data_IF_304615840843
#
_entry.id   IF_304615840843
#
_cell.length_a   1.000
_cell.length_b   1.000
_cell.length_c   1.000
_cell.angle_alpha   90.00
_cell.angle_beta   90.00
_cell.angle_gamma   90.00
#
_symmetry.space_group_name_H-M   'P 1'
#
loop_
_entity.id
_entity.type
_entity.pdbx_description
1 polymer ?
#
# COMPACT_ATOMS: atom_id res chain seq x y z
N UNK A 1 21.55 15.01 -6.57
CA UNK A 1 21.70 13.86 -7.77
C UNK A 1 21.71 13.07 -7.01
N UNK A 2 20.58 12.11 -7.74
CA UNK A 2 20.65 10.55 -7.69
C UNK A 2 20.27 9.84 -8.98
N UNK A 3 21.52 9.42 -9.22
CA UNK A 3 21.60 8.62 -10.59
C UNK A 3 21.54 6.99 -10.15
N UNK A 4 22.09 6.63 -8.91
CA UNK A 4 22.37 5.73 -8.53
C UNK A 4 20.54 4.88 -7.89
N UNK A 5 20.10 4.13 -8.67
CA UNK A 5 18.35 3.60 -8.14
C UNK A 5 18.55 2.35 -7.09
N UNK A 6 17.91 2.19 -5.86
CA UNK A 6 17.80 1.01 -5.47
C UNK A 6 16.52 0.56 -5.10
N UNK A 7 16.44 -0.62 -5.56
CA UNK A 7 15.21 -1.35 -5.36
C UNK A 7 14.85 -1.74 -3.74
N UNK A 8 13.70 -1.33 -3.31
CA UNK A 8 13.66 -1.97 -1.67
C UNK A 8 13.60 -3.39 -1.79
N UNK A 9 12.51 -4.33 -2.38
CA UNK A 9 12.30 -5.83 -2.54
C UNK A 9 13.40 -6.77 -3.36
N UNK A 10 14.40 -5.73 -4.26
CA UNK A 10 15.38 -6.71 -4.68
C UNK A 10 16.93 -6.06 -4.48
N UNK A 11 17.91 -7.05 -4.30
CA UNK A 11 19.32 -6.79 -4.36
C UNK A 11 19.72 -5.71 -5.37
N UNK A 12 19.35 -5.30 -6.75
CA UNK A 12 19.24 -4.42 -7.59
C UNK A 12 19.65 -3.05 -7.50
N UNK A 13 20.81 -2.75 -7.90
CA UNK A 13 21.07 -1.27 -7.92
C UNK A 13 21.46 -0.79 -9.52
N UNK A 14 21.12 0.08 -9.93
CA UNK A 14 21.45 0.62 -11.38
C UNK A 14 21.89 1.97 -11.46
N UNK A 15 22.24 2.91 -12.38
CA UNK A 15 21.96 3.79 -12.81
C UNK A 15 21.17 4.51 -13.96
N UNK A 16 20.50 5.51 -13.88
CA UNK A 16 19.36 6.06 -14.76
C UNK A 16 19.70 5.89 -16.22
N UNK A 17 20.64 6.75 -15.83
CA UNK A 17 21.61 7.20 -17.03
C UNK A 17 22.32 6.26 -17.61
N UNK A 18 22.84 5.23 -17.58
CA UNK A 18 23.44 3.65 -18.20
C UNK A 18 22.11 3.59 -18.51
N UNK A 19 20.58 2.98 -17.69
CA UNK A 19 20.14 2.18 -18.18
C UNK A 19 19.23 2.86 -19.50
N UNK A 20 19.40 4.64 -19.68
CA UNK A 20 18.63 5.08 -20.78
C UNK A 20 19.62 4.81 -21.80
N UNK A 21 20.62 4.84 -21.65
CA UNK A 21 21.77 4.83 -22.83
C UNK A 21 21.70 3.29 -23.08
N UNK A 22 22.01 2.22 -22.28
CA UNK A 22 22.03 1.38 -22.55
C UNK A 22 20.49 0.51 -23.66
N UNK A 23 19.54 1.50 -23.27
CA UNK A 23 18.37 0.83 -23.92
C UNK A 23 17.76 1.92 -25.34
N UNK A 24 18.53 2.80 -25.53
CA UNK A 24 18.34 4.20 -26.64
C UNK A 24 17.76 4.68 -26.21
N UNK A 25 17.16 5.18 -25.19
CA UNK A 25 15.95 5.81 -24.81
C UNK A 25 16.03 7.34 -24.90
N UNK A 26 15.36 7.93 -25.71
CA UNK A 26 15.15 9.77 -25.58
C UNK A 26 14.71 10.17 -23.99
N UNK A 27 13.80 9.41 -23.26
CA UNK A 27 13.19 9.61 -21.98
C UNK A 27 13.10 8.35 -21.46
N UNK A 28 13.48 8.36 -19.86
CA UNK A 28 12.90 7.02 -19.02
C UNK A 28 12.74 7.52 -17.65
N UNK A 29 11.08 7.34 -17.51
CA UNK A 29 10.56 7.12 -16.25
C UNK A 29 10.53 6.15 -15.70
N UNK A 30 10.62 6.56 -14.08
CA UNK A 30 10.76 5.29 -12.99
C UNK A 30 9.62 6.31 -12.04
N UNK A 31 8.82 4.92 -12.44
CA UNK A 31 7.36 4.88 -11.13
C UNK A 31 7.79 3.76 -10.05
N UNK A 32 6.80 4.42 -9.19
CA UNK A 32 6.68 3.30 -8.53
C UNK A 32 5.16 2.35 -8.78
N UNK A 33 4.46 1.34 -8.43
CA UNK A 33 3.93 0.25 -9.11
C UNK A 33 2.78 1.45 -8.79
N UNK A 34 2.51 1.26 -7.21
CA UNK A 34 1.14 2.18 -6.94
C UNK A 34 0.90 3.76 -8.16
N UNK A 35 2.08 4.07 -7.94
CA UNK A 35 2.39 5.36 -8.90
C UNK A 35 1.61 5.25 -10.46
N UNK A 36 1.59 4.28 -11.04
CA UNK A 36 1.54 3.51 -12.02
C UNK A 36 -0.40 3.24 -11.78
N UNK A 37 -0.63 2.55 -11.15
CA UNK A 37 -2.23 2.03 -10.50
C UNK A 37 -2.64 3.66 -10.26
N UNK A 38 -1.96 4.76 -10.06
CA UNK A 38 -3.20 5.89 -9.55
C UNK A 38 -3.20 6.79 -10.87
N UNK A 39 -2.10 6.18 -12.24
CA UNK A 39 -2.44 6.66 -13.49
C UNK A 39 -3.10 5.93 -14.15
N UNK A 40 -3.56 4.80 -13.76
CA UNK A 40 -4.49 4.22 -15.05
C UNK A 40 -6.15 4.62 -13.94
N UNK A 41 -5.58 4.98 -12.62
CA UNK A 41 -7.36 5.06 -12.56
C UNK A 41 -8.38 5.97 -13.43
N UNK A 42 -8.12 6.87 -13.67
CA UNK A 42 -8.75 8.02 -14.82
C UNK A 42 -9.08 7.34 -16.06
N UNK A 43 -8.46 6.11 -16.18
CA UNK A 43 -8.68 5.36 -17.51
C UNK A 43 -10.01 4.14 -17.35
N UNK A 44 -9.90 4.03 -16.23
CA UNK A 44 -11.23 2.76 -15.72
C UNK A 44 -12.55 3.41 -16.01
N UNK A 45 -13.17 2.33 -16.92
CA UNK A 45 -14.74 2.41 -17.73
C UNK A 45 -15.15 2.27 -16.33
N UNK A 46 -16.58 3.15 -16.22
CA UNK A 46 -17.91 2.24 -14.90
C UNK A 46 -17.82 0.96 -15.16
N UNK A 47 -17.76 0.06 -16.30
CA UNK A 47 -18.16 -1.83 -15.61
C UNK A 47 -17.20 -1.91 -14.91
N UNK A 48 -15.90 -1.35 -14.76
CA UNK A 48 -14.60 -1.91 -14.26
C UNK A 48 -14.28 -1.37 -13.04
N UNK A 49 -14.99 -0.70 -12.33
CA UNK A 49 -15.06 -0.39 -11.49
C UNK A 49 -16.34 -1.11 -10.52
N UNK A 50 -16.44 -0.97 -8.94
CA UNK A 50 -17.48 -0.69 -8.21
C UNK A 50 -17.78 -0.29 -7.14
N UNK A 51 -18.89 0.39 -7.41
CA UNK A 51 -18.82 1.67 -5.97
C UNK A 51 -19.24 1.05 -4.87
N UNK A 52 -18.84 1.19 -3.84
CA UNK A 52 -18.69 0.42 -2.15
C UNK A 52 -19.78 1.28 -1.80
N UNK A 53 -19.29 2.82 -1.89
CA UNK A 53 -20.32 3.45 -0.87
C UNK A 53 -20.25 4.89 -1.53
N UNK A 54 -21.29 5.85 -1.23
CA UNK A 54 -21.10 7.27 -1.75
C UNK A 54 -21.88 6.85 -3.07
N UNK A 55 -22.05 8.34 -3.89
CA UNK A 55 -22.38 8.38 -4.75
C UNK A 55 -21.84 7.82 -6.46
N UNK A 56 -22.32 7.04 -6.93
CA UNK A 56 -20.89 7.02 -8.45
C UNK A 56 -20.90 8.56 -8.90
N UNK A 57 -19.50 8.37 -8.65
CA UNK A 57 -18.85 9.33 -8.92
C UNK A 57 -18.32 9.30 -10.41
N UNK A 58 -18.62 10.10 -10.59
CA UNK A 58 -18.41 10.65 -11.95
C UNK A 58 -19.02 11.96 -12.77
N UNK A 59 -17.61 12.70 -13.66
CA UNK A 59 -16.18 12.03 -13.37
C UNK A 59 -15.50 12.53 -12.08
N UNK A 60 -14.10 12.04 -11.60
CA UNK A 60 -13.05 12.21 -10.92
C UNK A 60 -12.46 13.66 -10.45
N UNK A 61 -12.98 14.23 -9.17
CA UNK A 61 -12.51 15.59 -9.30
C UNK A 61 -11.58 15.58 -7.90
N UNK A 62 -11.29 16.71 -8.33
CA UNK A 62 -10.29 17.12 -6.88
C UNK A 62 -8.76 15.63 -6.20
N UNK A 63 -8.45 16.07 -5.74
CA UNK A 63 -7.01 14.98 -5.43
C UNK A 63 -7.95 13.40 -4.89
N UNK A 64 -7.57 12.58 -5.50
CA UNK A 64 -7.88 10.72 -5.12
C UNK A 64 -6.91 10.31 -4.71
N UNK A 65 -7.35 9.74 -3.21
CA UNK A 65 -6.07 8.62 -2.76
C UNK A 65 -6.73 6.86 -3.73
N UNK A 66 -5.64 6.54 -4.27
CA UNK A 66 -4.82 5.28 -4.42
C UNK A 66 -4.44 4.11 -3.37
N UNK A 67 -5.39 3.39 -3.11
CA UNK A 67 -5.08 2.12 -2.19
C UNK A 67 -5.00 0.99 -2.54
N UNK A 68 -4.33 -0.07 -1.70
CA UNK A 68 -4.72 -1.20 -2.18
C UNK A 68 -3.57 -1.90 -1.08
N UNK A 69 -4.69 -3.45 -1.30
CA UNK A 69 -4.05 -4.20 -0.19
C UNK A 69 -3.28 -5.24 -0.68
N UNK A 70 -2.40 -6.00 -0.52
CA UNK A 70 -1.60 -7.24 -1.20
C UNK A 70 -0.69 -7.60 -0.37
N UNK A 71 0.23 -8.00 -0.94
CA UNK A 71 1.31 -8.89 -0.32
C UNK A 71 1.47 -7.44 0.59
N UNK A 72 1.73 -6.31 0.15
CA UNK A 72 2.16 -5.21 0.76
C UNK A 72 0.94 -4.33 1.12
N UNK A 73 0.49 -2.82 1.51
CA UNK A 73 -0.18 -1.45 1.15
C UNK A 73 0.31 -0.82 0.90
N UNK A 74 -0.25 -0.07 -0.45
CA UNK A 74 0.82 1.02 -1.43
C UNK A 74 -0.88 1.84 -1.30
N UNK A 75 0.12 3.09 -1.47
CA UNK A 75 -0.69 4.18 -1.41
C UNK A 75 -0.19 5.10 -2.85
N UNK A 76 -0.65 5.76 -3.25
CA UNK A 76 -0.76 6.98 -3.86
C UNK A 76 -1.82 7.92 -4.14
N UNK A 77 -1.54 9.35 -4.12
CA UNK A 77 -2.51 10.69 -4.39
C UNK A 77 -2.10 10.19 -6.34
N UNK A 78 -3.65 10.50 -6.87
CA UNK A 78 -3.79 11.26 -7.96
C UNK A 78 -4.25 12.72 -7.64
N UNK A 79 -3.83 13.97 -8.26
CA UNK A 79 -3.49 15.40 -7.69
C UNK A 79 -4.01 15.92 -9.50
N UNK A 80 -4.57 16.86 -9.72
CA UNK A 80 -5.22 17.65 -10.75
C UNK A 80 -6.41 17.54 -10.89
N UNK A 81 -6.39 17.28 -12.15
CA UNK A 81 -7.98 17.42 -12.86
C UNK A 81 -8.60 17.99 -14.33
N UNK A 82 -9.54 17.69 -14.92
CA UNK A 82 -9.67 17.73 -16.35
C UNK A 82 -8.90 17.34 -17.61
N UNK A 83 -8.19 15.99 -17.33
CA UNK A 83 -7.23 15.05 -17.98
C UNK A 83 -5.99 15.49 -17.95
N UNK A 84 -5.60 16.23 -17.09
CA UNK A 84 -4.61 16.42 -16.31
C UNK A 84 -4.21 16.15 -15.44
N UNK A 85 -3.67 14.90 -14.96
CA UNK A 85 -3.40 14.07 -13.61
C UNK A 85 -2.11 13.84 -14.01
N UNK A 86 -1.40 14.39 -12.29
CA UNK A 86 -0.28 13.60 -11.60
C UNK A 86 -0.25 12.71 -10.23
N UNK A 87 -0.03 11.52 -10.63
CA UNK A 87 0.61 10.73 -9.42
C UNK A 87 1.94 11.91 -8.47
N UNK A 88 1.52 11.37 -7.33
CA UNK A 88 2.38 11.35 -6.33
C UNK A 88 1.97 10.17 -5.43
N UNK A 89 3.88 9.85 -6.11
CA UNK A 89 4.09 8.40 -5.33
C UNK A 89 4.42 8.31 -3.57
N UNK A 90 4.15 7.86 -3.00
CA UNK A 90 3.84 7.71 -1.65
C UNK A 90 4.94 5.99 -0.64
N UNK A 91 5.12 5.97 0.67
CA UNK A 91 5.57 5.31 1.27
C UNK A 91 4.45 5.16 2.38
N UNK A 92 2.98 5.66 1.76
CA UNK A 92 2.40 5.96 2.95
C UNK A 92 1.50 4.72 4.05
N UNK A 93 1.54 3.88 3.22
CA UNK A 93 1.44 2.66 4.09
C UNK A 93 2.11 2.27 5.05
N UNK A 94 3.46 2.75 4.95
CA UNK A 94 4.63 1.84 5.90
C UNK A 94 4.17 3.25 7.06
N UNK A 95 2.94 3.91 7.26
CA UNK A 95 2.48 4.81 8.18
C UNK A 95 1.75 4.10 9.30
N UNK A 96 2.31 4.27 11.15
CA UNK A 96 1.67 3.64 12.29
C UNK A 96 0.25 3.70 12.02
N UNK A 97 -0.20 2.16 12.34
CA UNK A 97 -1.56 2.09 12.26
C UNK A 97 -2.20 2.35 13.70
N UNK A 98 -3.05 3.29 13.69
CA UNK A 98 -3.68 3.79 14.71
C UNK A 98 -5.33 3.04 14.78
N UNK A 99 -4.93 2.78 15.71
CA UNK A 99 -6.26 1.70 16.79
C UNK A 99 -7.20 2.22 17.62
N UNK A 100 -7.97 2.10 17.12
CA UNK A 100 -9.36 3.28 17.49
C UNK A 100 -10.00 2.53 18.55
N UNK A 101 -10.34 0.83 18.78
CA UNK A 101 -11.14 0.47 19.78
C UNK A 101 -10.29 -0.79 20.24
N UNK A 102 -10.41 -1.25 22.22
CA UNK A 102 -10.17 -2.11 22.57
C UNK A 102 -9.61 -3.94 21.57
N UNK A 103 -10.47 -3.63 20.70
CA UNK A 103 -9.99 -4.90 19.71
C UNK A 103 -9.13 -4.83 19.05
N UNK A 104 -9.06 -3.86 17.75
CA UNK A 104 -7.93 -2.98 16.98
C UNK A 104 -6.78 -2.67 18.18
N UNK A 105 -6.79 -2.47 19.31
CA UNK A 105 -5.50 -2.14 20.53
C UNK A 105 -5.06 -3.80 20.45
N UNK A 106 -5.59 -4.41 21.05
CA UNK A 106 -5.06 -5.73 21.11
C UNK A 106 -3.96 -6.42 19.97
N UNK A 107 -4.96 -6.77 18.93
CA UNK A 107 -3.80 -6.76 17.09
C UNK A 107 -2.78 -6.16 17.15
N UNK A 108 -2.99 -4.85 17.53
CA UNK A 108 -1.74 -3.90 17.35
C UNK A 108 -0.88 -4.44 18.14
N UNK A 109 -1.00 -4.59 20.03
CA UNK A 109 0.03 -4.93 21.16
C UNK A 109 0.56 -6.17 20.39
N UNK A 110 -0.07 -7.37 19.80
CA UNK A 110 0.05 -8.61 19.71
C UNK A 110 1.10 -8.60 18.24
N UNK A 111 0.98 -7.72 17.25
CA UNK A 111 1.81 -7.53 15.98
C UNK A 111 3.13 -6.72 16.38
N UNK A 112 3.19 -6.04 17.17
CA UNK A 112 4.18 -5.10 17.96
C UNK A 112 4.79 -6.38 18.48
N UNK A 113 4.32 -7.08 19.51
CA UNK A 113 5.19 -8.09 20.40
C UNK A 113 6.31 -8.82 19.00
N UNK A 114 5.69 -9.31 18.18
CA UNK A 114 6.28 -10.11 17.16
C UNK A 114 7.42 -9.38 15.87
N UNK A 115 6.46 -8.10 15.36
CA UNK A 115 7.54 -7.54 14.83
C UNK A 115 7.97 -5.95 15.01
N UNK A 116 8.10 -5.35 15.81
CA UNK A 116 8.22 -4.14 16.92
C UNK A 116 7.17 -3.51 16.08
N UNK A 117 6.75 -2.19 15.64
CA UNK A 117 5.63 -1.24 15.19
C UNK A 117 5.14 -1.81 13.88
N UNK A 118 3.51 -1.83 14.29
CA UNK A 118 2.95 -2.57 13.44
C UNK A 118 2.10 -0.61 12.71
N UNK A 119 3.02 -1.18 11.06
CA UNK A 119 2.35 -0.35 9.87
C UNK A 119 0.99 -0.71 9.51
N UNK A 120 0.08 0.14 8.88
CA UNK A 120 -1.15 -0.17 8.04
C UNK A 120 -0.64 -1.39 7.04
N UNK A 121 0.50 -1.06 6.20
CA UNK A 121 0.89 -2.72 5.28
C UNK A 121 0.90 -3.65 6.28
N UNK A 122 1.26 -3.72 7.17
CA UNK A 122 1.73 -5.06 8.29
C UNK A 122 0.14 -5.94 8.41
N UNK A 123 -0.65 -4.99 8.99
CA UNK A 123 -2.23 -5.01 8.99
C UNK A 123 -3.32 -5.54 7.80
N UNK A 124 -2.96 -4.31 6.94
CA UNK A 124 -3.71 -4.50 5.28
C UNK A 124 -2.90 -5.42 4.68
N UNK A 125 -2.55 -6.43 4.80
CA UNK A 125 -1.51 -7.37 3.88
C UNK A 125 -2.12 -8.88 4.11
N UNK A 126 -2.39 -9.64 3.03
CA UNK A 126 -2.25 -11.12 3.51
C UNK A 126 -1.80 -11.65 4.52
N UNK A 127 -0.49 -11.18 5.14
CA UNK A 127 0.14 -11.85 6.60
C UNK A 127 -0.51 -11.06 7.90
N UNK A 128 -1.15 -9.46 7.63
CA UNK A 128 -1.69 -9.49 8.48
C UNK A 128 -2.99 -9.59 8.83
N UNK A 129 -3.80 -10.39 7.28
CA UNK A 129 -5.37 -11.26 7.93
C UNK A 129 -5.00 -12.27 8.83
N UNK A 130 -3.79 -13.17 8.48
CA UNK A 130 -3.45 -14.39 9.23
C UNK A 130 -2.94 -13.76 10.70
N UNK A 131 -2.64 -12.97 10.67
CA UNK A 131 -2.62 -11.79 12.36
C UNK A 131 -4.03 -11.75 12.73
N UNK A 132 -4.34 -11.08 12.36
CA UNK A 132 -5.79 -10.41 12.72
C UNK A 132 -7.02 -12.13 12.86
N UNK A 133 -6.73 -12.93 12.52
CA UNK A 133 -7.37 -14.35 12.79
C UNK A 133 -6.96 -15.26 13.92
N UNK A 134 -5.65 -15.20 14.02
CA UNK A 134 -4.80 -15.49 14.97
C UNK A 134 -5.42 -15.13 16.22
N UNK A 135 -5.09 -13.40 16.35
CA UNK A 135 -5.86 -13.01 17.44
C UNK A 135 -7.29 -12.82 18.22
N UNK A 136 -7.36 -12.98 17.04
CA UNK A 136 -9.60 -13.49 17.67
C UNK A 136 -9.67 -14.44 17.96
N UNK A 137 -8.65 -15.80 17.50
CA UNK A 137 -8.85 -16.94 18.21
C UNK A 137 -7.79 -17.37 19.60
N UNK A 138 -7.93 -15.85 19.99
CA UNK A 138 -6.89 -16.02 21.11
C UNK A 138 -5.50 -16.41 21.42
N UNK A 139 -4.84 -16.52 20.30
CA UNK A 139 -3.64 -16.67 20.35
C UNK A 139 -2.58 -15.70 21.05
N UNK A 140 -1.61 -16.10 21.67
CA UNK A 140 -0.70 -14.94 22.72
C UNK A 140 0.37 -14.55 21.22
N UNK A 141 1.28 -14.38 21.95
CA UNK A 141 2.81 -13.58 21.34
C UNK A 141 3.44 -14.92 20.65
N UNK A 142 3.52 -15.70 21.10
CA UNK A 142 4.25 -16.96 20.34
C UNK A 142 3.24 -17.50 19.07
N UNK A 143 1.70 -17.52 19.49
CA UNK A 143 0.76 -17.88 17.69
C UNK A 143 0.62 -18.81 18.46
N UNK A 144 0.89 -19.54 19.52
CA UNK A 144 -0.53 -20.63 20.14
C UNK A 144 -1.76 -20.00 20.86
N UNK A 145 -2.70 -20.78 19.91
CA UNK A 145 -3.88 -20.38 20.28
C UNK A 145 -4.46 -20.88 22.15
N UNK A 146 -4.75 -20.23 23.01
CA UNK A 146 -4.69 -20.33 24.46
C UNK A 146 -6.02 -21.50 24.58
N UNK A 147 -5.70 -22.66 24.82
CA UNK A 147 -7.00 -23.20 25.22
C UNK A 147 -7.69 -22.45 26.14
N UNK A 148 -9.11 -22.69 26.12
CA UNK A 148 -10.02 -22.40 27.11
C UNK A 148 -10.05 -23.00 28.40
N UNK A 149 -9.57 -21.87 29.23
CA UNK A 149 -9.73 -22.15 30.96
C UNK A 149 -11.20 -22.70 31.44
N UNK A 150 -11.28 -23.82 31.76
CA UNK A 150 -12.78 -24.45 32.12
C UNK A 150 -12.58 -23.87 33.48
#
# INVERSE_FOLDING_TARGET
>A
GGDEIRLTNRAWSFSRGELKAALGLEELRLLNDFGAVALAAPALSPEEQVTLHGPAADPLAGPVSVLGPGTGFGVALLVGGQGRWTAVETEGGHVTFAPLGAEEQAIARWMDSRHGRTSYERVLSGSGLACIDAVLRGADASGQVREPRH
#
